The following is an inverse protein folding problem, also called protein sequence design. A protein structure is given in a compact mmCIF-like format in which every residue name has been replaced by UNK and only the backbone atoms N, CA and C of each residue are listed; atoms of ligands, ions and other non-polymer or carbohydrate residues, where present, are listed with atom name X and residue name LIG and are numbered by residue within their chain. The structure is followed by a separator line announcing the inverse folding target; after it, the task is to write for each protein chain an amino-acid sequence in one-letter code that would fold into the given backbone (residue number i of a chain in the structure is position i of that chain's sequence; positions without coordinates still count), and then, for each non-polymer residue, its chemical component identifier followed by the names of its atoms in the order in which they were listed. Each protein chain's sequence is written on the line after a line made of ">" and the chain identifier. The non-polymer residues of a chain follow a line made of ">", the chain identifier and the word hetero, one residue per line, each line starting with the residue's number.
data_IF_161938884805
#
_entry.id   IF_161938884805
#
_cell.length_a   1.000
_cell.length_b   1.000
_cell.length_c   1.000
_cell.angle_alpha   90.00
_cell.angle_beta   90.00
_cell.angle_gamma   90.00
#
_symmetry.space_group_name_H-M   'P 1'
#
loop_
_entity.id
_entity.type
_entity.pdbx_description
1 polymer ?
#
# COMPACT_ATOMS: atom_id res chain seq x y z
N UNK A 1 -3.28 8.98 -11.75
CA UNK A 1 -4.47 8.66 -11.72
C UNK A 1 -5.37 7.67 -12.72
N UNK A 2 -6.04 6.73 -12.33
CA UNK A 2 -6.64 5.26 -12.97
C UNK A 2 -8.12 5.78 -13.07
N UNK A 3 -8.46 5.86 -14.03
CA UNK A 3 -10.05 6.35 -14.22
C UNK A 3 -10.65 4.85 -14.38
N UNK A 4 -12.00 5.28 -13.86
CA UNK A 4 -12.79 4.07 -14.09
C UNK A 4 -12.63 3.40 -15.52
N UNK A 5 -13.54 1.89 -15.74
CA UNK A 5 -13.54 1.41 -17.05
C UNK A 5 -14.61 2.18 -17.60
N UNK A 6 -14.48 2.68 -19.02
CA UNK A 6 -15.40 3.12 -19.94
C UNK A 6 -16.13 4.03 -19.99
N UNK A 7 -15.13 5.15 -18.71
CA UNK A 7 -15.33 6.42 -19.09
C UNK A 7 -16.90 6.56 -18.19
N UNK A 8 -16.90 5.65 -17.38
CA UNK A 8 -18.21 5.51 -16.67
C UNK A 8 -18.04 6.81 -15.47
N UNK A 9 -19.16 6.76 -14.37
CA UNK A 9 -19.32 7.71 -13.21
C UNK A 9 -18.62 6.39 -12.41
N UNK A 10 -18.19 7.28 -11.67
CA UNK A 10 -17.19 6.36 -10.22
C UNK A 10 -18.17 6.06 -9.35
N UNK A 11 -18.07 5.06 -8.92
CA UNK A 11 -18.73 4.36 -7.59
C UNK A 11 -17.87 4.96 -6.46
N UNK A 12 -16.30 5.39 -6.03
CA UNK A 12 -15.67 5.62 -5.11
C UNK A 12 -14.52 5.63 -5.55
N UNK A 13 -13.56 6.58 -4.38
CA UNK A 13 -11.90 6.94 -4.78
C UNK A 13 -11.33 6.13 -3.76
N UNK A 14 -10.31 5.18 -4.45
CA UNK A 14 -9.44 5.17 -3.72
C UNK A 14 -7.49 5.65 -4.00
N UNK A 15 -7.58 6.48 -2.62
CA UNK A 15 -6.24 7.00 -2.56
C UNK A 15 -5.29 5.66 -1.47
N UNK A 16 -4.15 5.98 -2.84
CA UNK A 16 -3.08 5.27 -2.45
C UNK A 16 -1.71 5.01 -2.13
N UNK A 17 -1.29 4.50 -1.20
CA UNK A 17 -0.22 5.39 -1.09
C UNK A 17 1.18 3.41 -1.00
N UNK A 18 1.98 3.26 -1.64
CA UNK A 18 2.94 1.86 -1.59
C UNK A 18 4.11 1.82 -0.63
N UNK A 19 4.56 0.88 -0.51
CA UNK A 19 5.91 0.89 0.05
C UNK A 19 7.24 1.72 0.11
N UNK A 20 8.19 1.45 0.83
CA UNK A 20 9.67 1.82 0.57
C UNK A 20 10.46 1.10 -0.93
N UNK A 21 11.41 1.34 -1.26
CA UNK A 21 12.08 1.39 -2.78
C UNK A 21 11.40 1.40 -3.75
N UNK A 22 10.76 0.23 -4.39
CA UNK A 22 10.04 0.60 -5.37
C UNK A 22 8.61 0.67 -5.30
N UNK A 23 8.36 0.50 -3.73
CA UNK A 23 6.90 0.19 -3.34
C UNK A 23 6.62 1.97 -3.54
N UNK A 24 7.49 3.23 -3.89
CA UNK A 24 7.18 4.71 -3.97
C UNK A 24 6.84 4.96 -5.39
N UNK A 25 6.72 3.86 -6.19
CA UNK A 25 6.79 4.45 -7.33
C UNK A 25 5.21 3.52 -7.85
N UNK A 26 3.79 4.13 -7.06
CA UNK A 26 2.62 3.21 -6.95
C UNK A 26 1.99 2.69 -8.26
N UNK A 27 1.83 3.53 -8.93
CA UNK A 27 1.48 3.19 -10.58
C UNK A 27 2.36 2.49 -11.35
N UNK A 28 3.58 1.75 -11.01
CA UNK A 28 4.16 1.05 -11.73
C UNK A 28 4.23 -0.53 -10.84
N UNK A 29 4.22 -0.36 -10.07
CA UNK A 29 4.75 -1.49 -8.78
C UNK A 29 3.26 -2.14 -8.24
N UNK A 30 2.34 -1.16 -8.46
CA UNK A 30 1.17 -1.19 -7.70
C UNK A 30 0.09 -1.86 -8.92
N UNK A 31 0.28 -1.49 -10.26
CA UNK A 31 -0.51 -1.27 -11.47
C UNK A 31 -1.71 -2.29 -11.86
N UNK A 32 -1.39 -3.02 -11.20
CA UNK A 32 -2.24 -4.78 -11.56
C UNK A 32 -2.85 -4.57 -10.06
N UNK A 33 -2.57 -4.84 -9.12
CA UNK A 33 -3.47 -4.43 -8.02
C UNK A 33 -4.59 -3.25 -8.26
N UNK A 34 -3.97 -1.97 -8.57
CA UNK A 34 -5.37 -1.06 -8.73
C UNK A 34 -5.93 -1.05 -9.94
N UNK A 35 -5.58 -1.67 -10.65
CA UNK A 35 -6.65 -2.08 -12.20
C UNK A 35 -7.42 -2.45 -11.86
N UNK A 36 -7.32 -3.82 -11.17
CA UNK A 36 -8.55 -4.89 -10.52
C UNK A 36 -8.91 -4.57 -10.22
N UNK A 37 -9.03 -3.70 -8.99
CA UNK A 37 -9.27 -2.76 -7.63
C UNK A 37 -10.18 -1.92 -8.53
N UNK A 38 -9.80 -0.98 -9.41
CA UNK A 38 -10.67 -0.01 -10.41
C UNK A 38 -11.88 -0.73 -11.34
N UNK A 39 -11.53 -1.64 -11.63
CA UNK A 39 -12.60 -3.03 -12.81
C UNK A 39 -13.74 -3.59 -11.72
N UNK A 40 -13.09 -4.04 -10.61
CA UNK A 40 -14.19 -4.59 -9.49
C UNK A 40 -15.16 -3.63 -8.73
N UNK A 41 -14.60 -2.54 -8.68
CA UNK A 41 -15.21 -1.39 -7.87
C UNK A 41 -15.91 -0.48 -8.80
N UNK A 42 -15.75 -0.24 -9.64
CA UNK A 42 -15.70 0.89 -10.68
C UNK A 42 -15.07 2.07 -10.10
N UNK A 43 -14.00 1.83 -9.55
CA UNK A 43 -13.44 3.23 -9.03
C UNK A 43 -12.82 3.69 -9.11
N UNK A 44 -12.19 5.26 -8.85
CA UNK A 44 -10.96 6.11 -9.23
C UNK A 44 -9.39 6.05 -8.28
N UNK A 45 -8.90 5.38 -9.01
CA UNK A 45 -7.75 5.17 -7.90
C UNK A 45 -6.65 6.18 -8.09
N UNK A 46 -6.09 6.85 -6.84
CA UNK A 46 -5.48 8.23 -7.27
C UNK A 46 -4.13 7.75 -6.47
N UNK A 47 -2.70 7.72 -6.92
CA UNK A 47 -1.31 7.54 -6.00
C UNK A 47 -0.66 8.64 -5.74
N UNK A 48 -0.10 8.64 -5.00
CA UNK A 48 0.87 9.67 -4.31
C UNK A 48 2.30 9.28 -4.15
N UNK A 49 3.24 9.09 -5.31
CA UNK A 49 4.64 9.25 -5.42
C UNK A 49 5.56 9.61 -4.59
N UNK A 50 6.76 8.91 -3.63
CA UNK A 50 7.33 9.92 -3.36
C UNK A 50 8.79 9.11 -3.16
N UNK A 51 9.65 10.18 -3.00
CA UNK A 51 11.36 9.93 -2.78
C UNK A 51 11.53 8.95 -1.03
N UNK A 52 12.12 8.15 -1.42
CA UNK A 52 12.31 7.26 -0.54
C UNK A 52 13.45 8.21 0.82
N UNK A 53 13.92 8.60 2.31
CA UNK A 53 14.25 9.47 2.63
C UNK A 53 14.05 8.51 4.11
N UNK A 54 15.10 9.30 4.93
CA UNK A 54 15.06 8.41 6.47
C UNK A 54 13.87 9.53 7.38
N UNK A 55 13.60 10.70 7.04
CA UNK A 55 12.56 11.44 7.11
C UNK A 55 11.00 11.16 7.09
N UNK A 56 10.72 10.31 7.40
CA UNK A 56 9.16 10.30 7.10
C UNK A 56 8.09 10.84 7.64
N UNK A 57 8.39 11.86 8.83
CA UNK A 57 7.59 12.70 8.74
C UNK A 57 7.62 13.93 7.38
N UNK A 58 8.42 14.00 6.82
CA UNK A 58 8.54 14.85 5.80
C UNK A 58 7.98 14.30 4.99
N UNK A 59 7.87 12.90 4.55
CA UNK A 59 7.70 12.12 3.95
C UNK A 59 5.95 12.10 3.58
N UNK A 60 5.55 12.03 4.90
CA UNK A 60 4.26 11.45 5.39
C UNK A 60 3.32 12.94 4.77
N UNK A 61 4.03 14.21 5.41
CA UNK A 61 3.66 15.32 4.78
C UNK A 61 3.65 15.86 3.69
N UNK A 62 4.71 15.36 2.63
CA UNK A 62 4.74 15.44 1.11
C UNK A 62 3.44 14.91 0.28
N UNK A 63 3.32 13.24 1.10
CA UNK A 63 2.56 12.34 0.58
C UNK A 63 0.87 12.69 0.25
N UNK A 64 0.98 13.27 2.09
CA UNK A 64 -0.71 13.38 2.41
C UNK A 64 -0.83 14.65 1.83
N UNK A 65 -0.13 15.60 1.84
CA UNK A 65 -0.45 16.85 0.80
C UNK A 65 -0.53 16.61 -0.42
N UNK A 66 -0.18 15.76 -1.29
CA UNK A 66 -0.59 15.35 -2.93
C UNK A 66 -1.60 14.42 -2.32
N UNK A 67 -2.15 13.60 -1.94
CA UNK A 67 -3.48 13.14 -2.23
C UNK A 67 -4.95 13.97 -1.58
N UNK A 68 -4.69 15.24 -0.23
CA UNK A 68 -5.25 16.33 -0.02
C UNK A 68 -5.65 16.96 -1.14
N UNK A 69 -4.62 17.61 -1.73
CA UNK A 69 -4.63 18.36 -2.96
C UNK A 69 -5.87 17.64 -4.39
N UNK A 70 -5.28 16.45 -4.19
CA UNK A 70 -6.08 15.60 -5.18
C UNK A 70 -7.55 15.20 -5.24
N UNK A 71 -7.65 15.25 -4.27
CA UNK A 71 -9.15 14.87 -3.34
C UNK A 71 -9.63 16.44 -3.46
N UNK A 72 -9.33 17.64 -3.19
CA UNK A 72 -9.83 18.78 -3.45
C UNK A 72 -10.05 19.07 -5.12
N UNK A 73 -9.06 18.54 -5.90
CA UNK A 73 -9.25 18.88 -7.15
C UNK A 73 -10.41 17.91 -7.98
N UNK A 74 -10.88 16.87 -7.31
CA UNK A 74 -11.71 16.25 -7.39
C UNK A 74 -13.58 17.09 -7.24
N UNK A 75 -13.40 17.16 -5.74
CA UNK A 75 -14.41 17.77 -5.22
C UNK A 75 -14.86 19.44 -6.20
N UNK A 76 -13.55 20.06 -6.22
CA UNK A 76 -14.01 21.10 -6.71
C UNK A 76 -14.38 21.13 -8.29
N UNK A 77 -14.08 20.03 -9.57
CA UNK A 77 -14.27 20.17 -10.46
C UNK A 77 -16.11 19.99 -10.83
N UNK A 78 -16.63 19.22 -9.78
CA UNK A 78 -17.56 19.36 -9.56
C UNK A 78 -19.09 20.28 -9.52
N UNK A 79 -18.18 21.44 -9.11
CA UNK A 79 -18.92 23.04 -9.21
C UNK A 79 -19.11 23.70 -9.92
N UNK A 80 -17.94 23.67 -10.65
CA UNK A 80 -18.01 24.27 -12.34
C UNK A 80 -19.02 24.35 -13.21
N UNK A 81 -19.25 22.89 -13.30
CA UNK A 81 -20.17 22.43 -14.29
C UNK A 81 -21.74 22.14 -14.36
N UNK A 82 -22.22 23.16 -13.17
CA UNK A 82 -23.41 23.54 -12.89
C UNK A 82 -23.82 24.26 -12.80
N UNK A 83 -23.45 25.98 -13.45
CA UNK A 83 -23.60 27.28 -13.44
C UNK A 83 -24.94 27.46 -14.46
N UNK A 84 -25.41 26.34 -15.20
CA UNK A 84 -26.09 26.46 -16.57
C UNK A 84 -27.52 25.01 -16.39
N UNK A 85 -28.32 25.72 -15.24
CA UNK A 85 -29.87 26.03 -15.25
C UNK A 85 -30.38 25.76 -14.47
N UNK A 86 -31.15 27.11 -14.01
CA UNK A 86 -32.28 27.07 -13.06
C UNK A 86 -33.12 26.07 -13.03
N UNK A 87 -33.52 25.30 -12.51
CA UNK A 87 -34.97 24.57 -12.47
C UNK A 87 -35.29 23.19 -11.32
N UNK A 88 -35.67 23.57 -10.27
CA UNK A 88 -36.46 23.40 -9.33
C UNK A 88 -36.47 21.98 -9.37
N UNK A 89 -36.45 21.87 -7.82
CA UNK A 89 -36.55 20.35 -7.00
C UNK A 89 -35.96 18.96 -7.75
N UNK A 90 -34.39 19.39 -6.82
CA UNK A 90 -34.08 17.81 -6.65
C UNK A 90 -32.82 18.23 -5.59
N UNK A 91 -33.34 18.46 -4.40
CA UNK A 91 -32.29 18.23 -3.11
C UNK A 91 -32.15 16.27 -2.55
N UNK A 92 -31.24 15.97 -3.92
CA UNK A 92 -30.55 14.72 -3.50
C UNK A 92 -28.96 15.14 -3.28
N UNK A 93 -28.84 15.35 -1.98
CA UNK A 93 -27.77 15.59 -1.60
C UNK A 93 -26.44 15.12 -2.16
N UNK A 94 -25.96 16.50 -3.16
CA UNK A 94 -24.65 15.87 -3.87
C UNK A 94 -23.46 15.62 -2.79
N UNK A 95 -23.92 13.92 -2.48
CA UNK A 95 -23.17 13.43 -1.75
C UNK A 95 -21.58 13.17 -2.34
N UNK A 96 -20.71 13.76 -1.75
CA UNK A 96 -19.44 13.14 -2.15
C UNK A 96 -19.10 11.93 -2.19
N UNK A 97 -18.27 11.40 -3.23
CA UNK A 97 -18.15 9.60 -3.57
C UNK A 97 -17.24 9.31 -2.35
N UNK A 98 -17.65 8.01 -1.90
CA UNK A 98 -17.31 7.19 -0.77
C UNK A 98 -16.09 7.17 -1.29
N UNK A 99 -14.64 7.76 -0.11
CA UNK A 99 -13.27 7.68 -0.19
C UNK A 99 -12.33 6.72 0.59
N UNK A 100 -12.11 5.74 -0.22
CA UNK A 100 -10.95 5.11 0.98
C UNK A 100 -9.63 5.30 0.70
N UNK A 101 -8.64 5.30 1.76
CA UNK A 101 -7.52 5.24 1.93
C UNK A 101 -6.62 4.03 1.73
N UNK A 102 -6.22 4.16 1.30
CA UNK A 102 -5.57 2.31 0.67
C UNK A 102 -3.89 2.38 1.13
N UNK A 103 -3.03 1.37 1.66
CA UNK A 103 -1.86 1.52 1.74
C UNK A 103 -1.13 0.22 1.94
N UNK A 104 0.27 0.55 1.52
CA UNK A 104 0.95 -0.73 1.70
C UNK A 104 2.53 -0.56 2.46
N UNK A 105 2.76 -1.48 3.32
CA UNK A 105 4.17 -1.31 4.19
C UNK A 105 4.32 -0.09 4.84
N UNK A 106 5.55 1.00 4.16
CA UNK A 106 5.99 2.00 4.67
C UNK A 106 4.72 3.41 4.34
N UNK A 107 4.29 2.87 3.57
CA UNK A 107 3.04 4.16 3.26
C UNK A 107 1.93 4.00 4.32
N UNK A 108 1.34 2.85 4.92
CA UNK A 108 0.87 2.84 6.05
C UNK A 108 1.16 3.88 7.35
N UNK A 109 2.47 3.71 7.51
CA UNK A 109 3.30 4.31 8.27
C UNK A 109 3.19 5.51 7.98
N UNK A 110 3.14 5.99 6.75
CA UNK A 110 3.10 7.71 6.20
C UNK A 110 1.53 8.09 6.46
N UNK A 111 0.99 7.55 6.16
CA UNK A 111 -0.54 7.81 6.24
C UNK A 111 -0.99 7.85 7.65
N UNK A 112 -0.75 7.09 8.57
CA UNK A 112 -0.72 7.19 10.02
C UNK A 112 -0.29 8.48 10.64
N UNK A 113 1.00 8.91 9.80
CA UNK A 113 1.29 9.96 10.84
C UNK A 113 0.76 11.12 10.36
N UNK A 114 0.73 11.22 8.74
CA UNK A 114 -0.17 12.12 8.11
C UNK A 114 -1.56 13.02 8.90
N UNK A 115 -2.13 11.25 8.86
CA UNK A 115 -3.51 11.55 9.34
C UNK A 115 -3.78 11.95 11.02
N UNK A 116 -2.29 11.66 12.13
CA UNK A 116 -2.41 11.74 13.16
C UNK A 116 -2.00 13.79 13.46
N UNK A 117 -1.80 13.83 12.25
CA UNK A 117 -1.31 15.31 12.60
C UNK A 117 -2.08 16.17 12.00
N UNK A 118 -3.01 15.21 11.13
CA UNK A 118 -3.96 16.75 10.33
C UNK A 118 -5.11 16.43 10.48
N UNK A 119 -5.67 15.52 11.07
CA UNK A 119 -7.60 15.54 10.88
C UNK A 119 -7.55 14.74 9.77
N UNK A 120 -6.41 14.56 8.80
CA UNK A 120 -7.80 14.40 7.27
C UNK A 120 -8.32 13.05 7.02
N UNK A 121 -8.15 12.20 8.13
CA UNK A 121 -9.06 10.86 8.41
C UNK A 121 -10.39 10.96 8.23
N UNK A 122 -11.44 12.21 8.66
CA UNK A 122 -12.23 12.59 8.21
C UNK A 122 -12.84 13.09 6.71
N UNK A 123 -11.79 12.66 6.66
CA UNK A 123 -12.00 12.63 4.74
C UNK A 123 -12.30 11.08 4.39
N UNK A 124 -11.86 10.04 5.13
CA UNK A 124 -11.73 8.93 4.55
C UNK A 124 -13.22 8.28 5.17
N UNK A 125 -13.81 7.75 4.61
CA UNK A 125 -15.54 6.67 4.78
C UNK A 125 -14.45 4.89 5.47
N UNK A 126 -13.37 4.54 4.80
CA UNK A 126 -12.25 3.58 5.28
C UNK A 126 -10.70 3.83 5.26
N UNK A 127 -10.18 3.17 6.42
CA UNK A 127 -8.83 3.02 6.12
C UNK A 127 -8.59 1.87 6.13
N UNK A 128 -7.48 1.03 4.99
CA UNK A 128 -6.96 0.07 5.00
C UNK A 128 -5.26 -0.04 4.82
N UNK A 129 -4.83 -0.90 5.65
CA UNK A 129 -3.41 -0.84 5.92
C UNK A 129 -2.81 -2.19 5.20
N UNK A 130 -2.50 -2.49 4.29
CA UNK A 130 -1.48 -3.97 4.23
C UNK A 130 -0.32 -4.20 4.86
N UNK A 131 0.13 -5.41 5.39
CA UNK A 131 1.34 -4.92 5.55
C UNK A 131 2.41 -4.64 6.75
N UNK A 132 1.51 -3.68 7.72
CA UNK A 132 1.81 -2.56 8.29
C UNK A 132 3.68 -2.78 8.76
N UNK A 133 4.28 -1.93 7.96
CA UNK A 133 5.69 -1.49 8.57
C UNK A 133 6.01 -0.14 9.37
N UNK A 134 6.51 -0.61 10.39
CA UNK A 134 7.21 0.53 11.41
C UNK A 134 8.56 -0.08 11.79
N UNK A 135 9.39 -0.53 10.72
CA UNK A 135 10.78 -0.84 10.86
C UNK A 135 11.73 0.33 11.52
N UNK A 136 12.90 -0.34 12.34
CA UNK A 136 14.19 0.35 12.42
C UNK A 136 15.42 0.30 11.13
N UNK A 137 16.21 0.86 11.38
CA UNK A 137 17.09 0.85 10.28
C UNK A 137 17.68 -0.38 9.67
N UNK A 138 17.94 -1.24 10.74
CA UNK A 138 18.54 -2.64 11.02
C UNK A 138 17.98 -3.76 9.89
N UNK A 139 16.38 -3.56 10.20
CA UNK A 139 15.42 -4.47 9.29
C UNK A 139 14.89 -3.99 7.71
N UNK A 140 15.75 -2.92 7.45
CA UNK A 140 15.22 -2.34 6.01
C UNK A 140 16.21 -3.10 4.95
N UNK A 141 17.56 -3.88 5.90
CA UNK A 141 18.39 -4.35 5.05
C UNK A 141 17.69 -5.81 4.64
N UNK A 142 17.26 -6.59 5.84
CA UNK A 142 16.33 -7.43 5.11
C UNK A 142 14.86 -7.36 4.50
N UNK A 143 14.43 -6.30 3.96
CA UNK A 143 13.49 -5.86 3.38
C UNK A 143 14.21 -5.60 1.72
N UNK A 144 15.38 -5.43 1.59
CA UNK A 144 16.21 -5.08 0.52
C UNK A 144 16.30 -6.60 -0.16
N UNK A 145 17.12 -7.43 0.99
CA UNK A 145 17.25 -8.76 0.51
C UNK A 145 16.30 -9.71 0.23
N UNK A 146 15.40 -9.34 0.87
CA UNK A 146 13.77 -10.35 0.27
C UNK A 146 13.77 -9.87 -0.73
N UNK A 147 12.93 -8.83 -1.13
CA UNK A 147 12.92 -8.30 -2.39
C UNK A 147 13.89 -8.97 -3.39
N UNK A 148 15.23 -8.45 -3.33
CA UNK A 148 16.40 -8.98 -4.17
C UNK A 148 16.29 -10.26 -4.31
N UNK A 149 16.29 -11.37 -3.13
CA UNK A 149 15.97 -12.47 -3.34
C UNK A 149 14.88 -13.65 -4.19
N UNK A 150 13.68 -12.56 -4.10
CA UNK A 150 12.31 -12.95 -4.82
C UNK A 150 12.36 -12.60 -6.40
N UNK A 151 13.38 -11.55 -6.64
CA UNK A 151 13.66 -10.99 -7.65
C UNK A 151 14.30 -11.89 -8.52
N UNK A 152 15.33 -12.03 -7.75
CA UNK A 152 16.38 -13.44 -8.12
C UNK A 152 15.62 -14.34 -8.54
N UNK A 153 14.73 -15.14 -7.73
CA UNK A 153 14.00 -16.65 -7.69
C UNK A 153 13.00 -16.04 -9.20
N UNK A 154 12.19 -15.16 -9.44
CA UNK A 154 11.62 -15.16 -10.36
C UNK A 154 11.96 -14.81 -11.59
N UNK A 155 13.67 -14.26 -11.94
CA UNK A 155 14.84 -13.91 -13.41
C UNK A 155 15.42 -15.72 -12.90
N UNK A 156 15.88 -16.51 -12.36
CA UNK A 156 16.05 -18.06 -12.38
C UNK A 156 15.16 -18.95 -12.15
N UNK A 157 14.46 -18.41 -11.90
CA UNK A 157 13.27 -19.60 -12.53
C UNK A 157 12.94 -19.95 -14.05
N UNK A 158 13.64 -19.17 -15.02
CA UNK A 158 13.53 -19.47 -15.86
C UNK A 158 14.66 -19.90 -16.26
N UNK A 159 15.34 -21.47 -16.87
CA UNK A 159 16.21 -22.12 -17.23
C UNK A 159 17.42 -21.39 -17.54
N UNK A 160 18.39 -21.46 -16.81
CA UNK A 160 19.76 -20.83 -16.91
C UNK A 160 20.66 -20.98 -18.65
N UNK A 161 21.21 -19.77 -18.57
CA UNK A 161 22.76 -20.50 -18.88
C UNK A 161 23.96 -18.81 -18.50
N UNK A 162 24.92 -19.10 -18.16
CA UNK A 162 25.69 -18.12 -17.60
C UNK A 162 26.30 -16.66 -18.08
N UNK A 163 27.22 -16.18 -17.50
CA UNK A 163 27.22 -15.19 -17.65
C UNK A 163 27.86 -14.84 -18.90
N UNK A 164 27.90 -12.84 -19.28
CA UNK A 164 28.59 -12.17 -20.30
C UNK A 164 28.56 -10.98 -20.25
N UNK A 165 29.90 -10.05 -19.55
CA UNK A 165 29.73 -8.70 -19.48
C UNK A 165 29.68 -8.07 -20.99
N UNK A 166 28.87 -6.80 -20.20
CA UNK A 166 29.12 -5.30 -21.10
C UNK A 166 29.14 -5.41 -22.38
N UNK A 167 27.87 -4.79 -23.51
CA UNK A 167 28.01 -3.91 -24.62
C UNK A 167 27.33 -3.11 -24.42
N UNK A 168 27.78 -1.53 -24.75
CA UNK A 168 27.83 -0.70 -25.88
C UNK A 168 26.13 0.04 -25.75
N UNK A 169 26.24 1.24 -25.39
CA UNK A 169 25.67 2.28 -25.48
C UNK A 169 24.87 2.97 -27.01
N UNK A 170 23.85 3.18 -27.36
CA UNK A 170 23.26 4.13 -28.23
C UNK A 170 22.24 5.36 -27.75
N UNK A 171 23.13 6.34 -28.52
CA UNK A 171 22.10 7.70 -27.47
C UNK A 171 20.78 7.75 -28.40
N UNK A 172 19.89 8.82 -27.75
CA UNK A 172 18.84 9.30 -27.92
C UNK A 172 17.17 9.16 -28.23
N UNK A 173 16.98 8.78 -27.32
CA UNK A 173 15.14 8.58 -27.48
C UNK A 173 14.82 8.67 -26.20
N UNK A 174 13.89 9.52 -25.89
CA UNK A 174 13.21 9.68 -24.16
C UNK A 174 12.54 8.37 -24.36
N UNK A 175 13.08 7.46 -23.97
CA UNK A 175 12.69 5.90 -23.38
C UNK A 175 12.63 5.99 -21.39
N UNK A 176 11.93 5.99 -21.21
CA UNK A 176 11.55 5.99 -19.80
C UNK A 176 12.30 4.81 -20.00
N UNK A 177 13.55 4.40 -18.84
CA UNK A 177 14.52 3.26 -18.77
C UNK A 177 14.05 2.94 -17.50
N UNK A 178 12.32 2.08 -17.40
CA UNK A 178 11.96 1.27 -16.25
C UNK A 178 12.60 0.40 -15.25
N UNK A 179 13.82 -0.17 -15.78
CA UNK A 179 14.65 -0.86 -15.37
C UNK A 179 15.85 -0.24 -14.78
N UNK A 180 16.56 0.62 -15.42
CA UNK A 180 17.86 1.45 -14.64
C UNK A 180 17.51 2.18 -13.85
N UNK A 181 16.02 3.58 -13.61
CA UNK A 181 15.65 3.97 -12.83
C UNK A 181 15.01 3.19 -10.86
N UNK A 182 14.41 2.12 -11.71
CA UNK A 182 13.57 1.43 -10.73
C UNK A 182 14.79 1.10 -9.76
N UNK A 183 15.81 -0.10 -10.84
CA UNK A 183 17.03 -0.93 -9.82
C UNK A 183 17.64 0.18 -8.90
N UNK A 184 18.05 1.73 -9.93
CA UNK A 184 18.73 2.83 -8.92
C UNK A 184 17.86 2.92 -7.85
N UNK A 185 16.91 3.00 -7.50
CA UNK A 185 16.38 3.79 -6.24
C UNK A 185 16.23 2.51 -5.34
N UNK A 186 16.37 1.36 -5.57
CA UNK A 186 16.25 0.01 -4.67
C UNK A 186 18.02 0.03 -3.95
N UNK A 187 18.60 0.16 -4.84
CA UNK A 187 19.95 0.81 -4.70
C UNK A 187 20.18 2.00 -3.53
N UNK A 188 19.88 2.88 -4.12
CA UNK A 188 20.06 4.13 -3.57
C UNK A 188 18.85 3.93 -2.21
N UNK A 189 17.95 3.39 -1.92
CA UNK A 189 17.85 3.32 -0.51
C UNK A 189 18.70 2.27 -0.04
N UNK A 190 19.01 1.15 -0.25
CA UNK A 190 19.78 0.23 0.20
C UNK A 190 21.11 0.90 0.87
N UNK A 191 22.04 1.89 -0.45
CA UNK A 191 22.77 2.59 0.06
C UNK A 191 22.69 3.61 1.00
N UNK A 192 21.95 4.13 1.05
CA UNK A 192 21.21 5.57 2.17
C UNK A 192 20.96 4.86 3.62
N UNK A 193 20.43 3.28 3.43
CA UNK A 193 20.31 2.54 4.61
C UNK A 193 22.06 2.61 5.01
N UNK A 194 22.51 1.26 3.81
CA UNK A 194 24.20 1.38 4.84
C UNK A 194 24.85 2.52 5.18
N UNK A 195 25.00 3.67 4.60
CA UNK A 195 25.61 4.52 4.92
C UNK A 195 25.30 5.26 5.99
N UNK A 196 23.94 5.99 6.73
CA UNK A 196 23.29 5.84 7.69
C UNK A 196 23.34 5.00 9.07
N UNK A 197 24.19 3.95 8.93
CA UNK A 197 24.70 3.57 10.31
C UNK A 197 25.57 4.48 11.30
N UNK A 198 24.31 4.52 12.34
CA UNK A 198 23.94 4.94 13.70
C UNK A 198 23.33 6.91 13.13
N UNK A 199 22.13 6.60 12.35
CA UNK A 199 21.22 7.89 11.91
C UNK A 199 20.29 7.17 12.22
N UNK A 200 18.77 7.02 12.88
CA UNK A 200 17.50 6.00 13.21
C UNK A 200 16.76 7.23 12.00
N UNK A 201 15.74 6.88 12.27
CA UNK A 201 14.46 6.91 10.52
C UNK A 201 13.62 8.41 12.01
N UNK A 202 13.20 8.97 11.29
CA UNK A 202 12.65 10.40 11.77
C UNK A 202 11.07 10.33 11.30
N UNK A 203 9.98 10.12 12.46
CA UNK A 203 9.87 9.14 13.74
C UNK A 203 10.64 7.90 13.82
N UNK A 204 11.31 7.18 14.47
CA UNK A 204 11.66 6.20 15.03
C UNK A 204 10.34 5.21 15.42
N UNK A 205 10.75 4.30 15.09
CA UNK A 205 9.40 2.85 15.74
C UNK A 205 8.61 3.59 16.67
N UNK A 206 9.83 3.46 17.86
CA UNK A 206 8.82 3.96 19.18
C UNK A 206 8.30 5.23 19.16
N UNK A 207 9.01 6.30 18.55
CA UNK A 207 7.95 7.56 18.41
C UNK A 207 6.73 7.53 17.77
N UNK A 208 6.74 6.48 16.73
CA UNK A 208 5.49 6.51 16.02
C UNK A 208 4.69 5.65 16.17
N UNK A 209 4.58 4.84 17.64
CA UNK A 209 4.09 4.33 18.01
C UNK A 209 3.59 5.25 19.13
N UNK A 210 4.28 6.11 20.11
CA UNK A 210 3.48 7.13 20.98
C UNK A 210 2.82 8.20 19.63
N UNK A 211 2.99 8.28 18.80
CA UNK A 211 1.89 9.16 17.92
C UNK A 211 0.68 8.34 17.63
N UNK A 212 0.67 7.06 17.34
CA UNK A 212 -0.53 6.18 17.34
C UNK A 212 -1.54 6.31 18.96
N UNK A 213 -0.49 6.10 19.77
CA UNK A 213 -1.50 6.78 21.04
C UNK A 213 -2.22 7.88 21.12
N UNK A 214 -0.89 8.98 20.93
CA UNK A 214 -1.71 9.95 21.51
C UNK A 214 -2.81 10.81 20.80
N UNK A 215 -2.85 9.70 19.38
CA UNK A 215 -3.70 10.76 17.86
C UNK A 215 -4.61 9.68 17.35
N UNK A 216 -4.33 7.84 17.15
CA UNK A 216 -4.97 6.95 16.79
C UNK A 216 -6.10 6.90 17.32
N UNK A 217 -7.53 7.21 17.66
CA UNK A 217 -8.43 7.31 18.48
C UNK A 217 -9.54 6.68 17.98
N UNK A 218 -10.92 6.00 18.85
CA UNK A 218 -11.51 5.09 18.31
C UNK A 218 -12.74 5.10 17.21
N UNK A 219 -12.62 6.50 17.09
CA UNK A 219 -13.18 6.94 15.64
C UNK A 219 -12.77 6.63 14.32
N UNK A 220 -11.06 6.96 14.41
CA UNK A 220 -9.82 6.32 13.14
C UNK A 220 -10.00 4.64 13.19
N UNK A 221 -9.63 3.85 14.56
CA UNK A 221 -9.72 2.49 14.53
C UNK A 221 -11.22 1.65 13.83
N UNK A 222 -12.20 2.44 14.53
CA UNK A 222 -13.48 1.73 13.91
C UNK A 222 -13.58 2.20 12.23
N UNK A 223 -12.92 2.27 11.72
CA UNK A 223 -12.84 2.74 10.38
C UNK A 223 -11.63 2.16 9.32
N UNK A 224 -10.91 1.51 10.42
CA UNK A 224 -9.52 0.80 9.94
C UNK A 224 -9.49 -0.67 10.01
N UNK A 225 -8.66 -0.95 8.65
CA UNK A 225 -9.21 -3.22 8.19
C UNK A 225 -7.17 -3.12 8.15
N UNK A 226 -6.66 -3.83 8.51
CA UNK A 226 -5.60 -4.39 8.49
C UNK A 226 -5.63 -5.75 7.82
N UNK A 227 -5.16 -5.55 6.77
CA UNK A 227 -4.59 -6.96 5.79
C UNK A 227 -3.18 -7.65 6.35
N UNK A 228 -3.60 -8.75 7.12
CA UNK A 228 -2.20 -9.60 7.68
C UNK A 228 -1.92 -10.84 6.87
N UNK A 229 -0.70 -10.58 6.27
CA UNK A 229 -0.32 -11.90 5.70
C UNK A 229 0.58 -12.84 6.80
N UNK A 230 0.45 -14.05 6.09
CA UNK A 230 0.79 -15.17 7.12
C UNK A 230 2.39 -15.63 7.16
N UNK A 231 2.93 -15.30 5.92
CA UNK A 231 4.12 -15.59 5.63
C UNK A 231 5.25 -14.11 5.55
N UNK A 232 4.43 -13.12 6.40
CA UNK A 232 5.19 -11.40 6.22
C UNK A 232 6.05 -11.31 7.42
N UNK A 233 7.10 -11.82 7.56
CA UNK A 233 8.60 -11.75 8.55
C UNK A 233 8.90 -10.33 8.53
N UNK A 234 8.55 -9.31 7.83
CA UNK A 234 7.83 -7.51 7.88
C UNK A 234 6.91 -7.23 8.35
N UNK A 235 5.90 -7.43 8.63
CA UNK A 235 4.82 -7.12 9.18
C UNK A 235 4.72 -6.52 10.64
N UNK A 236 4.46 -5.09 11.18
CA UNK A 236 4.48 -4.77 12.38
C UNK A 236 3.02 -4.44 13.07
N UNK A 237 1.74 -5.16 12.69
CA UNK A 237 0.51 -4.66 12.24
C UNK A 237 0.29 -5.18 14.21
N UNK A 238 0.99 -6.17 14.96
CA UNK A 238 0.67 -6.67 16.34
C UNK A 238 1.48 -5.17 17.06
N UNK A 239 2.60 -4.73 16.61
CA UNK A 239 2.78 -3.68 17.53
C UNK A 239 2.15 -2.36 17.29
N UNK A 240 1.25 -2.32 15.95
CA UNK A 240 -0.02 -0.95 15.90
C UNK A 240 -0.57 -1.49 16.66
N UNK A 241 -1.70 -2.79 16.69
CA UNK A 241 -3.20 -3.04 17.27
C UNK A 241 -2.80 -2.69 19.22
N UNK A 242 -0.76 -3.17 19.35
CA UNK A 242 -0.79 -2.68 21.04
C UNK A 242 -0.83 -1.32 20.73
N UNK A 243 -0.47 -0.48 19.67
CA UNK A 243 -0.43 0.98 20.15
C UNK A 243 -1.54 1.15 20.31
N UNK A 244 -2.68 0.91 19.47
CA UNK A 244 -4.02 1.46 19.64
C UNK A 244 -4.96 1.29 20.92
N UNK A 245 -4.38 -0.16 21.68
CA UNK A 245 -5.10 -0.38 22.59
C UNK A 245 -4.37 0.04 24.13
N UNK A 246 -3.19 0.59 24.13
CA UNK A 246 -2.57 1.63 25.16
C UNK A 246 -3.35 2.46 25.81
N UNK A 247 -4.08 3.52 24.80
CA UNK A 247 -4.74 4.49 25.60
C UNK A 247 -5.81 4.25 26.53
N UNK A 248 -6.24 2.73 26.82
CA UNK A 248 -7.18 2.53 27.65
C UNK A 248 -7.02 2.51 29.43
N UNK A 249 -5.70 3.00 29.48
CA UNK A 249 -4.79 2.37 30.76
C UNK A 249 -4.21 3.84 31.85
N UNK A 250 -4.62 4.89 31.69
CA UNK A 250 -3.74 6.15 31.62
C UNK A 250 -4.75 7.15 32.38
N UNK A 251 -5.87 6.41 33.25
CA UNK A 251 -7.18 7.33 33.71
C UNK A 251 -7.57 6.62 35.59
N UNK A 252 -6.84 7.33 36.31
CA UNK A 252 -7.32 6.99 37.75
C UNK A 252 -6.86 5.79 38.52
N UNK A 253 -5.81 6.06 38.83
CA UNK A 253 -5.33 6.03 40.01
C UNK A 253 -6.15 6.56 41.31
N UNK A 254 -7.28 5.85 42.02
CA UNK A 254 -7.69 5.73 42.51
C UNK A 254 -8.03 4.38 43.29
N UNK A 255 -7.88 3.93 44.48
CA UNK A 255 -7.97 2.76 44.74
C UNK A 255 -8.89 1.85 44.93
N UNK A 256 -9.40 0.76 43.90
CA UNK A 256 -10.22 -0.24 44.38
C UNK A 256 -9.77 -1.68 43.83
N UNK A 257 -9.31 -2.65 44.88
CA UNK A 257 -8.67 -4.17 43.84
C UNK A 257 -9.90 -4.82 42.98
N UNK A 258 -10.15 -4.55 42.22
CA UNK A 258 -10.87 -5.55 41.65
C UNK A 258 -10.36 -5.40 40.00
N UNK A 259 -9.26 -6.21 39.63
CA UNK A 259 -8.19 -6.02 38.17
C UNK A 259 -9.48 -7.12 37.55
N UNK A 260 -10.44 -6.47 36.81
CA UNK A 260 -11.13 -7.54 35.70
C UNK A 260 -10.11 -7.11 34.47
N UNK A 261 -9.37 -7.54 33.75
CA UNK A 261 -8.42 -7.33 33.06
C UNK A 261 -9.40 -7.93 32.03
N UNK A 262 -10.30 -7.69 31.21
CA UNK A 262 -11.21 -7.79 30.09
C UNK A 262 -12.07 -7.36 29.74
N UNK A 263 -11.19 -5.89 28.99
CA UNK A 263 -11.99 -5.38 27.82
C UNK A 263 -10.75 -5.34 26.76
N UNK A 264 -11.26 -6.67 25.39
CA UNK A 264 -10.75 -6.52 23.89
C UNK A 264 -11.59 -5.84 23.58
N UNK A 265 -11.64 -4.66 23.71
CA UNK A 265 -12.07 -3.39 22.95
C UNK A 265 -11.01 -3.07 21.56
N UNK A 266 -10.49 -3.91 20.84
CA UNK A 266 -10.09 -3.94 19.75
C UNK A 266 -11.07 -2.98 18.72
N UNK A 267 -11.26 -1.75 18.49
CA UNK A 267 -11.82 -1.15 17.25
C UNK A 267 -11.55 -1.20 15.81
N UNK A 268 -10.53 -2.07 15.52
CA UNK A 268 -9.87 -2.68 14.21
C UNK A 268 -10.38 -3.51 13.68
N UNK A 269 -10.63 -3.49 12.24
CA UNK A 269 -11.10 -5.03 11.79
C UNK A 269 -10.00 -5.67 11.08
N UNK A 270 -9.70 -6.76 10.81
CA UNK A 270 -8.48 -7.99 10.62
C UNK A 270 -8.68 -8.75 10.12
N UNK A 271 -8.44 -8.80 8.76
CA UNK A 271 -7.94 -10.11 7.30
C UNK A 271 -7.07 -10.45 7.69
N UNK A 272 -7.00 -11.98 7.88
CA UNK A 272 -6.14 -12.38 7.75
C UNK A 272 -5.43 -12.95 5.97
N UNK A 273 -4.83 -12.91 5.25
CA UNK A 273 -4.40 -13.14 4.29
C UNK A 273 -3.52 -14.60 4.29
N UNK A 274 -3.54 -15.38 3.16
CA UNK A 274 -2.27 -16.01 3.05
C UNK A 274 -0.94 -15.62 2.18
N UNK A 275 -0.09 -15.91 2.26
CA UNK A 275 1.24 -14.90 1.33
C UNK A 275 2.22 -14.39 2.58
N UNK A 276 3.39 -13.36 1.60
CA UNK A 276 4.21 -12.85 2.32
C UNK A 276 3.90 -10.88 2.22
N UNK A 277 5.05 -9.99 2.58
CA UNK A 277 5.15 -8.46 2.45
C UNK A 277 5.18 -7.94 1.01
N UNK A 278 5.19 -8.69 0.09
CA UNK A 278 5.53 -8.74 -1.42
C UNK A 278 4.12 -9.36 -2.20
N UNK A 279 2.84 -9.59 -1.35
CA UNK A 279 1.77 -10.52 -2.07
C UNK A 279 0.79 -8.95 -2.56
N UNK A 280 1.20 -7.94 -2.00
CA UNK A 280 0.09 -7.18 -3.55
C UNK A 280 0.82 -6.44 -4.31
N UNK A 281 2.36 -6.79 -4.72
CA UNK A 281 2.64 -6.91 -5.80
C UNK A 281 2.76 -8.02 -6.66
N UNK A 282 1.83 -7.72 -7.62
CA UNK A 282 2.21 -8.78 -8.87
C UNK A 282 2.46 -7.98 -10.70
N UNK A 283 3.27 -8.49 -11.29
CA UNK A 283 3.79 -8.22 -12.43
C UNK A 283 3.38 -9.45 -13.49
N UNK A 284 2.70 -9.13 -14.46
CA UNK A 284 3.03 -10.22 -15.93
C UNK A 284 3.63 -9.45 -16.82
N UNK A 285 4.76 -9.86 -17.21
CA UNK A 285 5.59 -9.67 -18.30
C UNK A 285 4.98 -10.26 -19.85
N UNK A 286 4.43 -10.04 -20.39
CA UNK A 286 4.07 -10.70 -21.70
C UNK A 286 5.12 -10.07 -22.62
N UNK A 287 5.35 -10.80 -23.72
CA UNK A 287 6.38 -10.77 -24.71
C UNK A 287 6.13 -9.71 -25.52
N UNK A 288 4.59 -9.75 -25.60
CA UNK A 288 3.72 -8.65 -26.50
C UNK A 288 3.55 -7.22 -26.37
N UNK A 289 3.76 -7.06 -24.91
CA UNK A 289 3.97 -5.36 -24.02
C UNK A 289 5.21 -5.18 -24.21
N UNK A 290 5.95 -5.34 -24.79
CA UNK A 290 7.73 -5.33 -25.02
C UNK A 290 7.31 -4.88 -26.83
N UNK A 291 6.78 -5.50 -27.80
CA UNK A 291 6.74 -5.15 -28.75
C UNK A 291 6.11 -3.86 -29.45
N UNK A 292 5.18 -3.69 -28.55
CA UNK A 292 4.89 -1.76 -29.11
C UNK A 292 5.58 -0.63 -28.94
N UNK A 293 6.88 -0.67 -27.81
CA UNK A 293 7.23 0.26 -27.19
C UNK A 293 8.86 -0.16 -27.82
N UNK A 294 9.24 -0.95 -28.72
CA UNK A 294 10.43 -1.28 -29.11
C UNK A 294 10.32 -1.36 -31.03
N UNK A 295 12.00 -1.11 -31.00
CA UNK A 295 11.85 -0.76 -32.64
C UNK A 295 12.04 -2.63 -32.86
N UNK A 296 11.43 -3.04 -34.24
CA UNK A 296 10.93 -4.42 -34.59
C UNK A 296 12.19 -5.05 -34.41
N UNK A 297 13.21 -4.62 -34.81
CA UNK A 297 14.76 -5.40 -34.95
C UNK A 297 15.13 -5.94 -33.43
N UNK A 298 14.50 -5.10 -32.43
CA UNK A 298 14.85 -5.41 -30.99
C UNK A 298 14.25 -6.43 -30.33
N UNK A 299 12.96 -6.82 -30.70
CA UNK A 299 11.85 -7.75 -30.61
C UNK A 299 12.15 -9.00 -30.83
N UNK A 300 13.01 -9.60 -31.67
CA UNK A 300 13.61 -11.26 -31.64
C UNK A 300 15.08 -10.83 -30.87
N UNK A 301 15.40 -9.97 -30.49
CA UNK A 301 16.33 -9.75 -29.06
C UNK A 301 15.86 -10.03 -28.09
N UNK A 302 15.12 -9.40 -27.82
CA UNK A 302 14.31 -9.26 -26.02
C UNK A 302 13.59 -10.49 -25.98
N UNK A 303 12.97 -11.64 -27.04
CA UNK A 303 12.88 -12.90 -27.59
C UNK A 303 13.57 -13.57 -27.25
N UNK A 304 14.81 -13.83 -27.36
CA UNK A 304 16.20 -14.57 -27.52
C UNK A 304 16.34 -14.31 -26.09
N UNK A 305 16.75 -13.36 -25.32
CA UNK A 305 17.40 -12.80 -24.31
C UNK A 305 16.21 -13.30 -23.23
N UNK A 306 14.92 -13.32 -23.05
CA UNK A 306 13.83 -14.01 -22.31
C UNK A 306 13.85 -15.47 -22.79
N UNK A 307 14.79 -16.36 -23.27
CA UNK A 307 14.66 -17.42 -23.34
C UNK A 307 13.76 -18.20 -24.38
N UNK A 308 12.88 -17.30 -25.53
CA UNK A 308 11.66 -17.79 -25.77
C UNK A 308 10.11 -17.93 -25.17
N UNK A 309 10.53 -17.21 -23.80
CA UNK A 309 9.11 -17.22 -23.17
C UNK A 309 8.09 -16.77 -23.66
N UNK A 310 6.79 -16.89 -23.53
CA UNK A 310 5.40 -16.00 -24.19
C UNK A 310 4.90 -15.47 -22.62
N UNK A 311 5.65 -15.53 -21.98
CA UNK A 311 5.61 -14.62 -20.73
C UNK A 311 6.21 -14.95 -18.94
N UNK A 312 6.74 -13.78 -18.17
CA UNK A 312 6.60 -14.12 -17.12
C UNK A 312 6.24 -13.34 -15.85
N UNK A 313 5.67 -14.33 -14.97
CA UNK A 313 5.27 -13.60 -13.63
C UNK A 313 5.93 -12.94 -12.72
N UNK A 314 6.09 -12.60 -11.48
CA UNK A 314 6.05 -11.94 -10.68
C UNK A 314 5.10 -12.27 -9.26
N UNK A 315 5.29 -12.75 -8.74
CA UNK A 315 4.13 -12.71 -7.55
C UNK A 315 3.49 -13.98 -7.83
N UNK A 316 2.72 -14.72 -6.35
CA UNK A 316 2.16 -15.49 -6.86
C UNK A 316 0.19 -15.16 -6.97
N UNK A 317 -0.03 -15.69 -8.30
CA UNK A 317 -1.33 -14.84 -8.38
C UNK A 317 -2.54 -15.41 -7.60
N UNK A 318 -2.92 -16.57 -7.45
CA UNK A 318 -3.57 -16.97 -6.55
C UNK A 318 -3.85 -16.18 -5.04
N UNK A 319 -2.61 -15.97 -4.30
CA UNK A 319 -2.87 -15.60 -3.28
C UNK A 319 -2.90 -13.62 -3.57
N UNK A 320 -2.38 -13.53 -4.65
CA UNK A 320 -2.50 -11.40 -5.27
C UNK A 320 -4.10 -11.56 -5.17
N UNK A 321 -5.03 -12.28 -6.09
CA UNK A 321 -6.29 -12.69 -6.51
C UNK A 321 -7.30 -11.89 -4.87
N UNK A 322 -6.61 -13.38 -4.57
CA UNK A 322 -7.72 -13.41 -2.97
C UNK A 322 -7.41 -11.49 -2.54
N UNK A 323 -6.38 -11.28 -2.04
CA UNK A 323 -5.41 -10.03 -1.61
C UNK A 323 -6.68 -8.88 -2.46
N UNK A 324 -6.87 -8.79 -3.83
CA UNK A 324 -7.51 -7.77 -4.59
C UNK A 324 -9.39 -8.26 -3.84
N UNK A 325 -9.50 -9.50 -3.63
CA UNK A 325 -10.77 -9.96 -3.34
C UNK A 325 -11.10 -9.07 -1.93
N UNK A 326 -10.72 -9.70 -1.08
CA UNK A 326 -10.45 -8.84 0.16
C UNK A 326 -10.68 -7.27 0.57
N UNK A 327 -10.29 -6.84 -0.73
CA UNK A 327 -9.71 -5.08 -0.53
C UNK A 327 -11.32 -4.65 -1.31
N UNK A 328 -11.45 -5.32 -1.81
CA UNK A 328 -12.71 -5.39 -2.53
C UNK A 328 -13.97 -5.08 -1.83
N UNK A 329 -14.23 -6.31 -1.02
CA UNK A 329 -15.08 -7.21 -0.37
C UNK A 329 -14.90 -5.84 1.02
N UNK A 330 -13.74 -5.39 1.24
CA UNK A 330 -13.85 -4.37 2.59
C UNK A 330 -14.46 -3.46 2.07
N UNK A 331 -14.03 -2.56 0.72
CA UNK A 331 -14.44 -1.43 0.21
C UNK A 331 -16.45 -1.38 0.26
N UNK A 332 -16.87 -2.49 -0.53
CA UNK A 332 -18.16 -2.82 -0.06
C UNK A 332 -18.70 -3.27 1.22
N UNK A 333 -18.20 -2.89 2.05
CA UNK A 333 -18.80 -3.00 3.58
C UNK A 333 -18.78 -4.76 4.46
N UNK A 334 -18.10 -5.90 3.73
CA UNK A 334 -18.39 -6.71 4.50
C UNK A 334 -16.82 -7.42 5.25
N UNK A 335 -17.64 -7.84 6.38
CA UNK A 335 -17.28 -8.09 7.41
C UNK A 335 -15.71 -8.98 7.00
N UNK A 336 -14.09 -8.97 7.59
CA UNK A 336 -13.11 -9.60 7.32
C UNK A 336 -13.00 -11.23 7.02
N UNK A 337 -12.38 -11.14 6.55
CA UNK A 337 -11.86 -13.17 5.73
C UNK A 337 -10.74 -13.28 7.19
N UNK A 338 -10.73 -14.55 7.34
CA UNK A 338 -9.78 -15.47 7.71
C UNK A 338 -9.37 -16.74 6.89
N UNK A 339 -7.90 -16.47 6.20
CA UNK A 339 -7.81 -17.65 5.35
C UNK A 339 -6.42 -18.35 5.66
N UNK A 340 -5.86 -17.29 6.41
CA UNK A 340 -3.97 -17.76 6.94
C UNK A 340 -4.03 -18.97 7.33
N UNK A 341 -2.70 -19.46 7.19
CA UNK A 341 -2.53 -20.85 7.81
C UNK A 341 -2.30 -20.98 9.44
N UNK A 342 -1.94 -19.58 9.82
CA UNK A 342 -1.26 -19.14 10.99
C UNK A 342 -2.68 -19.27 11.95
N UNK A 343 -2.50 -19.64 13.63
CA UNK A 343 -3.20 -19.44 14.49
C UNK A 343 -3.28 -17.82 14.84
N UNK A 344 -4.70 -17.25 15.19
CA UNK A 344 -4.87 -15.83 15.98
C UNK A 344 -3.99 -16.15 16.83
N UNK A 345 -3.41 -14.52 17.15
CA UNK A 345 -2.98 -14.03 18.35
C UNK A 345 -4.05 -14.37 18.94
N UNK A 346 -3.92 -15.44 20.62
CA UNK A 346 -4.48 -16.37 20.72
C UNK A 346 -5.74 -14.52 21.71
N UNK A 347 -6.36 -13.94 21.32
CA UNK A 347 -6.71 -12.86 22.14
C UNK A 347 -7.85 -12.13 21.19
N UNK A 348 -8.20 -12.43 19.99
CA UNK A 348 -9.12 -11.85 19.27
C UNK A 348 -10.45 -12.76 18.74
N UNK A 349 -10.94 -14.02 19.70
CA UNK A 349 -11.72 -14.61 19.63
C UNK A 349 -13.22 -13.74 20.74
N UNK A 350 -14.06 -13.85 20.55
CA UNK A 350 -15.35 -13.55 20.44
C UNK A 350 -16.40 -12.58 19.98
N UNK A 351 -17.04 -12.39 19.62
CA UNK A 351 -18.23 -12.00 19.36
C UNK A 351 -19.17 -11.80 18.34
N UNK A 352 -19.35 -13.43 17.99
CA UNK A 352 -20.56 -13.20 16.86
C UNK A 352 -21.52 -14.41 17.01
N UNK A 353 -21.86 -14.46 18.57
CA UNK A 353 -22.98 -15.52 18.46
C UNK A 353 -23.70 -14.58 19.44
N UNK A 354 -24.91 -13.37 19.41
CA UNK A 354 -26.25 -13.70 19.80
C UNK A 354 -27.29 -13.26 18.83
#
# INVERSE_FOLDING_TARGET
>A
MLEPPNSSIPSCIIVFTGGAGLGAFPQVVYNELLSKISIKLNAVCITAPYEVGLDHFTLAKQTGELIRRSLLYLNDNDNDNNNNNESESNDIIRTRLPTFSLAHSLGCKLQTIYMAATGIENSFDGIGFMAYNNFSFAKTITMGRSFAQELKKATSGSGGMGGMGGMGGIPNIPNMNINDDMINNIFDFAEMAVGAIGVDFSPNAQDTERLIQLRYNDAIQSKTRLFIFDDDNLDSSQEFITACNSNGNESDSDGDGSRSSNSNNNNLSISNLPGGHLTPVYFQLNADDIGENFPPKNINMAKEAMGGFQGASFGDEETFLETVDEICDWVLGKDPTFRGSGALPENISSNSQQ
#
